data_IF_188395834565
#
_entry.id   IF_188395834565
#
_cell.length_a   1.000
_cell.length_b   1.000
_cell.length_c   1.000
_cell.angle_alpha   90.00
_cell.angle_beta   90.00
_cell.angle_gamma   90.00
#
_symmetry.space_group_name_H-M   'P 1'
#
loop_
_entity.id
_entity.type
_entity.pdbx_description
1 polymer ?
#
# COMPACT_ATOMS: atom_id res chain seq x y z
N UNK A 1 -23.68 -15.31 17.45
CA UNK A 1 -22.21 -16.24 17.51
C UNK A 1 -21.60 -16.27 16.60
N UNK A 2 -22.42 -16.15 15.08
CA UNK A 2 -21.73 -16.19 13.67
C UNK A 2 -21.10 -15.05 13.29
N UNK A 3 -21.25 -13.77 13.85
CA UNK A 3 -20.73 -12.80 13.16
C UNK A 3 -19.36 -12.10 13.59
N UNK A 4 -19.00 -13.27 14.26
CA UNK A 4 -17.33 -12.62 15.13
C UNK A 4 -16.30 -13.70 14.16
N UNK A 5 -16.49 -14.62 13.53
CA UNK A 5 -15.70 -15.51 12.76
C UNK A 5 -15.72 -15.57 11.66
N UNK A 6 -16.47 -14.88 10.70
CA UNK A 6 -16.71 -13.70 9.80
C UNK A 6 -15.05 -12.87 9.69
N UNK A 7 -15.40 -12.10 10.39
CA UNK A 7 -14.62 -10.87 10.90
C UNK A 7 -13.06 -11.57 10.23
N UNK A 8 -12.98 -12.12 11.55
CA UNK A 8 -11.48 -12.47 11.78
C UNK A 8 -10.92 -13.32 10.28
N UNK A 9 -11.54 -14.31 9.87
CA UNK A 9 -11.17 -14.59 8.44
C UNK A 9 -10.58 -13.56 7.65
N UNK A 10 -11.63 -12.70 7.30
CA UNK A 10 -11.50 -11.41 6.03
C UNK A 10 -10.25 -10.65 6.87
N UNK A 11 -9.72 -10.71 8.00
CA UNK A 11 -8.97 -9.59 8.39
C UNK A 11 -7.35 -10.56 8.25
N UNK A 12 -7.27 -11.78 8.63
CA UNK A 12 -6.57 -12.63 8.58
C UNK A 12 -5.72 -12.33 6.74
N UNK A 13 -7.19 -12.88 6.30
CA UNK A 13 -6.71 -13.02 4.71
C UNK A 13 -6.18 -11.17 4.17
N UNK A 14 -6.55 -10.22 4.20
CA UNK A 14 -6.33 -9.05 4.26
C UNK A 14 -4.83 -8.41 5.00
N UNK A 15 -4.60 -8.98 5.95
CA UNK A 15 -3.23 -9.33 6.45
C UNK A 15 -1.83 -10.40 5.80
N UNK A 16 -2.20 -11.12 5.17
CA UNK A 16 -1.69 -12.14 4.78
C UNK A 16 -1.50 -11.50 3.45
N UNK A 17 -2.31 -11.35 2.63
CA UNK A 17 -2.74 -10.74 1.05
C UNK A 17 -1.17 -9.21 1.26
N UNK A 18 -1.22 -8.68 1.85
CA UNK A 18 -0.78 -6.82 2.19
C UNK A 18 0.86 -7.25 2.30
N UNK A 19 0.99 -8.33 3.27
CA UNK A 19 2.48 -8.64 3.75
C UNK A 19 3.08 -9.26 2.54
N UNK A 20 2.47 -10.74 1.71
CA UNK A 20 3.31 -10.87 0.61
C UNK A 20 3.29 -9.95 -0.45
N UNK A 21 2.44 -9.08 -0.54
CA UNK A 21 2.70 -8.02 -1.66
C UNK A 21 3.50 -7.04 -0.76
N UNK A 22 3.91 -6.43 0.44
CA UNK A 22 5.45 -5.72 1.01
C UNK A 22 6.27 -6.84 0.67
N UNK A 23 6.30 -8.24 1.31
CA UNK A 23 7.60 -9.21 0.50
C UNK A 23 7.91 -9.37 -0.89
N UNK A 24 7.01 -9.09 -1.75
CA UNK A 24 7.74 -8.73 -3.16
C UNK A 24 8.15 -7.39 -3.18
N UNK A 25 7.51 -6.75 -2.95
CA UNK A 25 8.10 -5.34 -3.27
C UNK A 25 9.04 -4.69 -2.07
N UNK A 26 9.64 -5.77 -1.28
CA UNK A 26 11.11 -5.12 -0.69
C UNK A 26 12.51 -5.88 -1.86
N UNK A 27 11.68 -6.79 -2.86
CA UNK A 27 12.83 -7.48 -3.57
C UNK A 27 12.79 -6.04 -4.77
N UNK A 28 14.05 -5.59 -5.05
CA UNK A 28 14.80 -4.58 -5.75
C UNK A 28 13.79 -5.02 -7.57
N UNK A 29 13.35 -6.52 -7.87
CA UNK A 29 13.55 -6.81 -9.15
C UNK A 29 11.85 -6.83 -9.02
N UNK A 30 11.54 -7.07 -8.53
CA UNK A 30 9.73 -7.01 -8.21
C UNK A 30 9.44 -5.37 -8.70
N UNK A 31 10.07 -4.49 -7.88
CA UNK A 31 9.50 -3.26 -7.88
C UNK A 31 8.66 -2.81 -8.96
N UNK A 32 9.35 -2.70 -10.35
CA UNK A 32 8.52 -2.34 -11.36
C UNK A 32 7.34 -3.07 -12.24
N UNK A 33 7.46 -4.04 -12.27
CA UNK A 33 7.06 -5.05 -12.15
C UNK A 33 5.41 -4.90 -11.24
N UNK A 34 5.55 -4.58 -10.18
CA UNK A 34 4.41 -4.19 -9.47
C UNK A 34 3.63 -3.10 -9.37
N UNK A 35 4.23 -1.82 -9.94
CA UNK A 35 4.19 -0.77 -10.29
C UNK A 35 3.58 -0.55 -11.61
N UNK A 36 4.20 -1.22 -12.45
CA UNK A 36 3.42 -1.95 -14.08
C UNK A 36 2.36 -2.20 -13.59
N UNK A 37 1.98 -3.51 -13.21
CA UNK A 37 0.85 -3.87 -13.06
C UNK A 37 -0.15 -3.07 -12.28
N UNK A 38 -1.45 -3.23 -13.37
CA UNK A 38 -2.70 -1.51 -12.98
C UNK A 38 -3.71 -2.15 -11.75
N UNK A 39 -3.34 -3.39 -10.93
CA UNK A 39 -4.31 -3.77 -9.80
C UNK A 39 -3.38 -3.53 -8.54
N UNK A 40 -2.11 -3.29 -8.72
CA UNK A 40 -1.22 -3.51 -7.20
C UNK A 40 -1.13 -1.94 -6.68
N UNK A 41 -1.17 -0.79 -7.17
CA UNK A 41 -0.94 0.40 -6.92
C UNK A 41 -2.26 0.64 -6.25
N UNK A 42 -3.62 0.46 -7.04
CA UNK A 42 -4.89 0.62 -6.26
C UNK A 42 -5.06 -0.14 -5.14
N UNK A 43 -4.60 -1.56 -5.35
CA UNK A 43 -4.98 -2.40 -4.40
C UNK A 43 -4.10 -1.84 -2.96
N UNK A 44 -2.75 -1.79 -3.05
CA UNK A 44 -2.28 -1.46 -2.00
C UNK A 44 -2.81 0.13 -1.59
N UNK A 45 -3.72 1.02 -2.30
CA UNK A 45 -4.42 2.22 -1.96
C UNK A 45 -5.48 1.67 -0.51
N UNK A 46 -5.96 0.73 -1.35
CA UNK A 46 -7.64 0.55 -0.45
C UNK A 46 -7.28 -0.26 1.11
N UNK A 47 -6.08 -0.79 1.42
CA UNK A 47 -5.84 -1.15 2.89
C UNK A 47 -4.94 -0.42 3.45
N UNK A 48 -5.35 1.24 3.02
CA UNK A 48 -5.16 2.14 4.23
C UNK A 48 -5.98 2.40 4.95
N UNK A 49 -7.12 2.40 4.40
CA UNK A 49 -8.51 2.09 5.06
C UNK A 49 -8.92 1.54 6.28
N UNK A 50 -7.76 0.20 6.00
CA UNK A 50 -8.09 -0.69 6.95
C UNK A 50 -8.58 -0.36 8.27
N UNK A 51 -9.20 -0.89 9.18
CA UNK A 51 -9.44 -0.92 10.84
C UNK A 51 -8.07 -1.26 11.47
N UNK A 52 -7.38 -2.75 11.15
CA UNK A 52 -6.36 -3.22 11.81
C UNK A 52 -5.44 -2.73 11.11
N UNK A 53 -4.14 -1.42 12.48
CA UNK A 53 -3.36 -0.89 12.09
C UNK A 53 -2.03 -1.54 11.14
N UNK A 54 -1.62 -3.13 11.67
CA UNK A 54 -0.84 -3.58 11.19
C UNK A 54 -1.03 -3.57 9.63
N UNK A 55 -2.47 -3.82 9.34
CA UNK A 55 -2.36 -4.05 7.60
C UNK A 55 -2.29 -2.66 6.81
N UNK A 56 -2.39 -1.55 7.40
CA UNK A 56 -1.81 -0.04 7.21
C UNK A 56 -0.54 -0.25 6.72
N UNK A 57 -0.05 -0.23 7.84
CA UNK A 57 1.21 -0.50 8.30
C UNK A 57 2.40 -1.15 7.11
N UNK A 58 1.66 -2.63 6.91
CA UNK A 58 1.63 -3.41 5.75
C UNK A 58 2.26 -2.75 4.84
N UNK A 59 0.69 -1.95 4.11
CA UNK A 59 0.57 -1.35 3.03
C UNK A 59 1.95 -0.32 2.79
N UNK A 60 1.53 0.76 3.55
CA UNK A 60 2.77 1.63 3.97
C UNK A 60 4.33 1.29 3.71
N UNK A 61 4.35 0.67 4.22
CA UNK A 61 6.26 -0.43 3.68
C UNK A 61 6.26 -1.25 2.47
N UNK A 62 5.23 -1.49 2.05
CA UNK A 62 5.04 -2.13 0.30
C UNK A 62 5.52 -0.48 -0.54
N UNK A 63 4.55 0.22 0.11
CA UNK A 63 4.99 1.30 -1.06
C UNK A 63 5.84 2.66 -0.77
N UNK A 64 6.74 2.13 0.22
CA UNK A 64 7.78 3.09 0.92
C UNK A 64 9.24 2.49 -0.13
N UNK A 65 8.89 0.72 -0.42
CA UNK A 65 9.99 -0.08 -0.64
C UNK A 65 9.64 -0.04 -2.66
N UNK A 66 8.29 0.70 -2.88
CA UNK A 66 8.50 0.47 -4.17
C UNK A 66 8.88 2.12 -5.12
N UNK A 67 8.74 2.76 -4.05
CA UNK A 67 9.23 4.69 -4.33
C UNK A 67 10.80 4.23 -3.92
N UNK A 68 11.60 3.55 -3.58
CA UNK A 68 12.99 3.48 -3.97
C UNK A 68 13.38 3.54 -5.04
N UNK A 69 12.72 2.80 -6.12
CA UNK A 69 12.94 2.96 -7.57
C UNK A 69 12.69 3.91 -7.84
N UNK A 70 13.64 4.82 -8.47
CA UNK A 70 13.50 6.26 -8.86
C UNK A 70 11.90 6.33 -10.20
N UNK A 71 12.20 5.48 -10.94
CA UNK A 71 11.39 4.82 -12.06
C UNK A 71 10.23 4.78 -11.78
N UNK A 72 9.31 4.37 -10.80
CA UNK A 72 8.57 4.19 -9.88
C UNK A 72 7.41 5.60 -9.31
N UNK A 73 8.45 6.31 -8.96
CA UNK A 73 7.81 7.56 -8.81
C UNK A 73 7.05 8.26 -9.52
N UNK A 74 7.22 8.28 -10.68
CA UNK A 74 6.13 9.01 -11.96
C UNK A 74 4.68 8.50 -11.47
N UNK A 75 4.86 7.28 -12.07
CA UNK A 75 3.88 6.07 -11.51
C UNK A 75 2.77 6.53 -11.03
N UNK A 76 3.69 6.51 -9.95
CA UNK A 76 2.74 6.16 -7.59
C UNK A 76 2.30 7.64 -7.89
N UNK A 77 2.84 8.64 -8.15
CA UNK A 77 2.39 10.10 -8.02
C UNK A 77 1.18 10.28 -8.91
N UNK A 78 0.93 9.59 -10.20
CA UNK A 78 -0.03 9.87 -10.93
C UNK A 78 -1.56 8.72 -9.94
N UNK A 79 -1.34 7.85 -9.64
CA UNK A 79 -1.63 6.86 -8.53
C UNK A 79 -1.95 7.40 -7.42
N UNK A 80 -1.30 8.30 -6.56
CA UNK A 80 -1.77 8.26 -5.31
C UNK A 80 -2.08 9.92 -5.39
N UNK A 81 -2.12 10.62 -6.89
CA UNK A 81 -2.23 12.13 -6.73
C UNK A 81 -3.14 12.26 -7.01
N UNK A 82 -4.08 11.23 -7.27
CA UNK A 82 -5.71 10.85 -6.97
C UNK A 82 -6.12 11.78 -5.01
N UNK A 83 -5.29 10.90 -4.41
CA UNK A 83 -5.42 11.18 -2.90
C UNK A 83 -4.90 12.68 -2.40
N UNK A 84 -3.75 13.66 -3.23
CA UNK A 84 -3.92 14.84 -3.45
C UNK A 84 -4.73 16.10 -3.50
N UNK A 85 -5.97 15.47 -3.78
CA UNK A 85 -7.75 16.27 -3.38
C UNK A 85 -8.01 16.08 -1.75
N UNK A 86 -7.26 14.96 -1.66
CA UNK A 86 -7.52 14.69 0.07
C UNK A 86 -6.96 14.90 0.63
N UNK A 87 -5.71 16.04 0.18
CA UNK A 87 -4.35 16.73 1.19
C UNK A 87 -4.53 16.98 2.38
N UNK A 88 -5.48 17.35 2.84
CA UNK A 88 -5.68 18.05 4.46
C UNK A 88 -5.76 16.79 5.28
N UNK A 89 -5.75 15.60 4.98
CA UNK A 89 -6.10 14.60 5.78
C UNK A 89 -4.66 13.26 5.81
N UNK A 90 -3.84 13.35 5.03
CA UNK A 90 -2.88 12.65 3.96
C UNK A 90 -1.50 13.01 4.60
N UNK A 91 -0.98 13.98 4.87
CA UNK A 91 0.37 15.02 4.51
C UNK A 91 1.26 14.30 5.29
N UNK A 92 1.25 13.40 6.30
CA UNK A 92 2.08 12.28 6.80
C UNK A 92 2.49 11.43 5.98
N UNK A 93 1.49 10.58 5.29
CA UNK A 93 2.40 9.68 4.43
C UNK A 93 3.13 10.38 2.80
N UNK A 94 2.53 11.18 2.30
CA UNK A 94 3.27 11.43 1.41
C UNK A 94 4.81 12.46 1.92
N UNK A 95 4.86 12.88 3.33
CA UNK A 95 6.15 13.67 2.96
C UNK A 95 6.73 11.85 3.78
N UNK A 96 6.33 11.18 3.98
CA UNK A 96 7.53 9.74 4.43
C UNK A 96 8.15 9.22 3.31
N UNK A 97 6.60 9.11 1.41
CA UNK A 97 7.52 8.45 0.43
C UNK A 97 8.11 9.75 -0.55
N UNK A 98 8.22 11.12 0.07
CA UNK A 98 8.77 12.14 -0.95
C UNK A 98 10.11 12.68 0.07
N UNK A 99 10.20 12.66 1.18
CA UNK A 99 11.41 13.32 1.55
C UNK A 99 12.70 11.96 1.74
N UNK A 100 12.72 11.30 1.28
CA UNK A 100 13.39 10.10 0.72
C UNK A 100 14.20 10.10 -0.56
#
# INVERSE_FOLDING_TARGET
LNSSRSTMSAEMDALTVVNQLRDLAADPLNRRAIVEDQGCLPGLILFFDHPNPQVVYSALLAVRYLAECRANREKMKSELGMMLTLYEVYASIVCIVWCL
#
